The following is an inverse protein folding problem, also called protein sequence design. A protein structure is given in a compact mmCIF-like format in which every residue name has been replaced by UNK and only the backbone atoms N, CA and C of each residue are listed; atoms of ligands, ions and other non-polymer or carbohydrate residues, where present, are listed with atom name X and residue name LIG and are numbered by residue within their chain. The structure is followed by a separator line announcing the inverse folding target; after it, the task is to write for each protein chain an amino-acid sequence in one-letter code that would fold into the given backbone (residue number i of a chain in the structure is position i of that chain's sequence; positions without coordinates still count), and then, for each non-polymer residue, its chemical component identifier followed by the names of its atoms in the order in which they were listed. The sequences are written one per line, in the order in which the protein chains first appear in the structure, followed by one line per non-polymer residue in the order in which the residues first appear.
data_IF_957325958938
#
_entry.id   IF_957325958938
#
_cell.length_a   1.000
_cell.length_b   1.000
_cell.length_c   1.000
_cell.angle_alpha   90.00
_cell.angle_beta   90.00
_cell.angle_gamma   90.00
#
_symmetry.space_group_name_H-M   'P 1'
#
loop_
_entity.id
_entity.type
_entity.pdbx_description
1 polymer ?
#
# COMPACT_ATOMS: atom_id res chain seq x y z
N UNK A 1 47.98 -21.73 2.88
CA UNK A 1 46.20 -22.53 2.99
C UNK A 1 46.31 -23.65 3.37
N UNK A 2 45.66 -23.75 4.54
CA UNK A 2 45.07 -25.18 4.83
C UNK A 2 44.15 -25.52 3.98
N UNK A 3 44.59 -27.04 3.36
CA UNK A 3 43.75 -27.66 2.01
C UNK A 3 42.46 -27.62 2.64
N UNK A 4 41.01 -27.43 1.29
CA UNK A 4 40.02 -27.34 1.97
C UNK A 4 39.20 -29.22 2.33
N UNK A 5 40.27 -30.33 2.34
CA UNK A 5 40.54 -31.23 3.05
C UNK A 5 40.58 -31.57 4.30
N UNK A 6 41.59 -30.49 4.99
CA UNK A 6 41.64 -30.33 6.36
C UNK A 6 40.38 -29.96 7.44
N UNK A 7 39.46 -29.10 6.47
CA UNK A 7 38.06 -28.44 6.61
C UNK A 7 37.17 -29.36 6.66
N UNK A 8 37.14 -30.25 6.22
CA UNK A 8 36.22 -31.33 6.25
C UNK A 8 36.30 -32.25 7.03
N UNK A 9 37.76 -32.52 7.84
CA UNK A 9 37.91 -33.56 8.46
C UNK A 9 37.74 -33.22 9.84
N UNK A 10 37.59 -31.88 10.15
CA UNK A 10 37.03 -31.48 11.50
C UNK A 10 35.50 -31.14 12.02
N UNK A 11 35.15 -31.85 11.30
CA UNK A 11 33.67 -31.57 11.62
C UNK A 11 32.92 -33.18 11.65
N UNK A 12 33.66 -34.54 12.21
CA UNK A 12 32.79 -35.77 12.81
C UNK A 12 33.14 -35.63 14.34
N UNK A 13 31.56 -35.30 14.45
CA UNK A 13 32.10 -34.85 15.84
C UNK A 13 30.63 -33.88 16.50
N UNK A 14 29.78 -33.75 15.64
CA UNK A 14 28.00 -33.11 15.78
C UNK A 14 27.08 -34.19 15.89
N UNK A 15 26.71 -34.36 17.40
CA UNK A 15 25.69 -34.79 17.73
C UNK A 15 24.15 -35.07 16.79
N UNK A 16 23.51 -35.58 16.24
CA UNK A 16 22.10 -35.52 15.77
C UNK A 16 21.34 -34.42 16.03
N UNK A 17 21.32 -32.83 16.47
CA UNK A 17 20.60 -32.20 16.35
C UNK A 17 19.81 -31.69 15.16
N UNK A 18 19.51 -32.88 14.61
CA UNK A 18 18.31 -32.42 13.38
C UNK A 18 17.32 -31.39 14.22
N UNK A 19 17.49 -30.48 14.03
CA UNK A 19 16.64 -29.76 14.18
C UNK A 19 15.30 -29.75 13.38
N UNK A 20 14.34 -30.32 13.94
CA UNK A 20 13.06 -30.53 13.63
C UNK A 20 12.20 -29.77 13.50
N UNK A 21 12.55 -29.32 12.42
CA UNK A 21 11.80 -28.68 11.13
C UNK A 21 10.64 -29.09 11.37
N UNK A 22 9.45 -28.98 12.04
CA UNK A 22 8.15 -29.58 12.31
C UNK A 22 7.66 -29.14 10.77
N UNK A 23 7.77 -30.26 9.91
CA UNK A 23 6.70 -29.85 9.05
C UNK A 23 5.54 -29.54 9.37
N UNK A 24 4.75 -27.88 9.50
CA UNK A 24 3.16 -27.90 9.54
C UNK A 24 2.22 -28.51 7.95
N UNK A 25 1.54 -29.05 8.32
CA UNK A 25 1.16 -30.23 7.46
C UNK A 25 0.89 -29.91 5.95
N UNK A 26 1.73 -30.02 5.23
CA UNK A 26 1.10 -29.94 3.71
C UNK A 26 1.63 -28.83 2.89
N UNK A 27 2.05 -27.56 4.03
CA UNK A 27 2.58 -26.04 3.48
C UNK A 27 4.07 -26.40 2.72
N UNK A 28 4.37 -25.97 1.32
CA UNK A 28 5.71 -26.04 0.55
C UNK A 28 6.04 -25.02 0.95
N UNK A 29 7.79 -24.75 1.35
CA UNK A 29 8.41 -23.79 1.36
C UNK A 29 8.49 -22.27 1.02
N UNK A 30 7.69 -22.25 -0.63
CA UNK A 30 7.29 -21.16 -0.45
C UNK A 30 5.75 -21.11 -0.31
N UNK A 31 4.99 -21.53 0.30
CA UNK A 31 3.80 -21.11 1.20
C UNK A 31 3.95 -20.50 1.77
N UNK A 32 4.87 -21.34 2.77
CA UNK A 32 5.53 -20.37 4.08
C UNK A 32 6.53 -19.19 4.25
N UNK A 33 6.96 -19.07 2.89
CA UNK A 33 7.30 -17.77 2.37
C UNK A 33 6.57 -16.41 2.44
N UNK A 34 5.54 -17.08 1.17
CA UNK A 34 4.29 -15.96 1.44
C UNK A 34 3.33 -15.43 1.84
N UNK A 35 3.30 -16.57 3.51
CA UNK A 35 2.74 -16.70 4.32
C UNK A 35 2.99 -15.47 5.35
N UNK A 36 4.50 -15.53 5.36
CA UNK A 36 5.43 -14.45 6.28
C UNK A 36 5.61 -13.50 5.82
N UNK A 37 5.76 -13.15 4.16
CA UNK A 37 5.86 -12.08 3.56
C UNK A 37 4.09 -11.35 3.41
N UNK A 38 3.06 -11.72 3.20
CA UNK A 38 2.19 -11.26 4.05
C UNK A 38 2.24 -10.61 5.41
N UNK A 39 2.64 -11.49 6.26
CA UNK A 39 2.99 -10.94 7.89
C UNK A 39 3.18 -9.82 7.68
N UNK A 40 4.23 -10.03 7.27
CA UNK A 40 5.47 -8.46 7.52
C UNK A 40 4.51 -7.46 6.36
N UNK A 41 3.57 -7.66 5.59
CA UNK A 41 3.22 -6.37 4.84
C UNK A 41 2.22 -5.97 5.75
N UNK A 42 1.67 -6.48 6.38
CA UNK A 42 0.43 -6.35 7.49
C UNK A 42 0.73 -5.40 8.86
N UNK A 43 1.77 -6.72 8.97
CA UNK A 43 2.31 -5.46 10.39
C UNK A 43 3.35 -4.01 9.63
N UNK A 44 3.71 -4.36 8.85
CA UNK A 44 4.05 -2.54 8.21
C UNK A 44 2.92 -1.77 7.59
N UNK A 45 1.66 -2.36 7.44
CA UNK A 45 0.78 -1.43 6.92
C UNK A 45 -0.23 -0.98 8.40
N UNK A 46 -0.08 -1.49 9.46
CA UNK A 46 -0.65 -1.22 10.86
C UNK A 46 0.53 -0.41 11.31
N UNK A 47 2.05 -0.39 11.23
CA UNK A 47 2.58 0.98 11.31
C UNK A 47 2.26 2.16 10.66
N UNK A 48 2.45 1.88 9.28
CA UNK A 48 2.04 3.02 8.82
C UNK A 48 0.63 3.45 9.52
N UNK A 49 -0.27 2.96 9.72
CA UNK A 49 -1.51 3.52 10.00
C UNK A 49 -1.33 4.00 11.40
N UNK A 50 -0.59 3.52 12.72
CA UNK A 50 -0.23 4.31 13.60
C UNK A 50 0.59 5.56 13.64
N UNK A 51 1.25 6.07 12.21
CA UNK A 51 2.02 6.86 12.20
C UNK A 51 1.27 8.03 11.43
N UNK A 52 0.04 7.49 10.83
CA UNK A 52 -0.88 8.48 10.30
C UNK A 52 -1.91 9.32 11.29
N UNK A 53 -2.28 8.20 12.25
CA UNK A 53 -2.94 8.66 12.70
C UNK A 53 -2.19 9.84 14.26
N UNK A 54 -0.87 9.66 14.18
CA UNK A 54 -0.47 10.93 15.10
C UNK A 54 0.16 12.45 14.10
N UNK A 55 -0.47 12.48 12.59
CA UNK A 55 -0.41 13.57 12.16
C UNK A 55 -1.15 14.16 12.34
N UNK A 56 -1.39 15.91 12.18
CA UNK A 56 -2.54 16.62 12.37
C UNK A 56 -2.93 16.38 10.68
N UNK A 57 -4.64 17.18 11.14
CA UNK A 57 -5.45 16.34 9.99
C UNK A 57 -4.89 17.41 8.47
N UNK A 58 -4.46 18.72 8.96
CA UNK A 58 -3.65 19.50 7.32
C UNK A 58 -2.40 18.87 6.72
N UNK A 59 -1.50 18.41 7.50
CA UNK A 59 -0.39 17.44 7.38
C UNK A 59 -1.26 15.86 5.96
N UNK A 60 -1.75 14.89 6.96
CA UNK A 60 -2.75 13.86 6.52
C UNK A 60 -3.21 14.36 5.11
N UNK A 61 -3.58 15.39 4.85
CA UNK A 61 -4.62 16.04 3.72
C UNK A 61 -3.34 16.40 2.54
N UNK A 62 -2.47 17.11 3.55
CA UNK A 62 -1.28 17.50 1.95
C UNK A 62 -0.27 16.01 1.48
N UNK A 63 -0.11 15.03 2.82
CA UNK A 63 0.25 13.61 2.48
C UNK A 63 -0.34 13.25 1.50
N UNK A 64 -1.45 12.68 1.49
CA UNK A 64 -2.48 12.17 0.77
C UNK A 64 -2.49 12.42 -1.12
N UNK A 65 -2.21 13.90 -0.79
CA UNK A 65 -2.13 14.81 -2.16
C UNK A 65 -0.60 14.20 -2.68
N UNK A 66 0.19 14.28 -1.97
CA UNK A 66 1.86 14.17 -2.23
C UNK A 66 1.63 12.40 -2.57
N UNK A 67 0.75 11.51 -1.65
CA UNK A 67 1.00 10.07 -2.05
C UNK A 67 0.18 10.13 -3.78
N UNK A 68 -0.49 10.93 -4.12
CA UNK A 68 -1.69 10.70 -5.43
C UNK A 68 -1.00 11.04 -6.72
N UNK A 69 -0.20 11.90 -6.11
CA UNK A 69 1.06 12.54 -7.14
C UNK A 69 2.30 11.45 -7.64
N UNK A 70 2.66 10.75 -6.24
CA UNK A 70 3.30 9.25 -6.43
C UNK A 70 2.68 8.59 -7.57
N UNK A 71 1.66 8.30 -7.03
CA UNK A 71 0.75 7.19 -8.03
C UNK A 71 0.43 7.61 -9.29
N UNK A 72 1.02 8.69 -9.65
CA UNK A 72 1.01 9.09 -11.09
C UNK A 72 -0.12 10.33 -11.72
N UNK A 73 -1.06 10.39 -10.24
CA UNK A 73 -1.91 11.67 -10.55
C UNK A 73 -1.51 13.36 -10.75
N UNK A 74 -1.79 13.78 -11.67
CA UNK A 74 -1.72 14.98 -11.33
C UNK A 74 0.14 15.87 -11.62
N UNK A 75 0.99 14.56 -12.39
CA UNK A 75 2.12 14.29 -12.46
C UNK A 75 2.46 15.17 -14.06
N UNK A 76 1.98 15.86 -14.72
CA UNK A 76 2.16 16.54 -16.07
C UNK A 76 2.42 17.95 -15.76
N UNK A 77 3.16 18.82 -16.35
CA UNK A 77 3.53 19.88 -16.30
C UNK A 77 2.56 21.07 -16.52
N UNK A 78 2.25 21.70 -15.15
CA UNK A 78 1.27 22.93 -15.30
C UNK A 78 0.25 21.75 -14.43
N UNK A 79 -0.03 20.52 -14.10
CA UNK A 79 -1.25 20.06 -13.49
C UNK A 79 -0.85 20.67 -12.12
N UNK A 80 -1.51 21.93 -11.30
CA UNK A 80 -1.26 22.11 -9.81
C UNK A 80 -2.13 20.99 -9.65
N UNK A 81 -1.59 20.32 -8.07
CA UNK A 81 -2.42 20.41 -7.19
C UNK A 81 -2.57 21.19 -6.50
N UNK A 82 -3.99 21.59 -6.74
CA UNK A 82 -4.50 23.18 -5.84
C UNK A 82 -5.05 22.28 -4.20
N UNK A 83 -4.15 22.85 -3.25
CA UNK A 83 -5.02 22.54 -2.28
C UNK A 83 -5.69 23.85 -1.86
N UNK A 84 -6.87 23.72 -1.62
CA UNK A 84 -8.16 24.73 -1.55
C UNK A 84 -7.91 25.48 -0.27
N UNK A 85 -7.58 26.35 -0.40
CA UNK A 85 -7.50 27.04 0.67
C UNK A 85 -8.37 27.15 1.89
N UNK A 86 -8.22 26.81 3.75
CA UNK A 86 -9.33 26.28 4.42
C UNK A 86 -11.05 26.99 3.82
N UNK A 87 -11.59 25.96 3.98
CA UNK A 87 -12.83 27.23 4.17
C UNK A 87 -14.21 26.15 2.82
N UNK A 88 -13.67 25.88 1.63
CA UNK A 88 -14.99 25.28 0.99
C UNK A 88 -15.07 23.60 1.37
N UNK A 89 -16.31 23.92 1.19
CA UNK A 89 -17.70 22.77 1.97
C UNK A 89 -16.93 21.33 2.07
N UNK A 90 -16.13 20.88 2.55
CA UNK A 90 -15.28 19.84 3.06
C UNK A 90 -14.48 19.04 1.29
N UNK A 91 -13.85 20.17 0.64
CA UNK A 91 -12.91 19.24 -0.09
C UNK A 91 -11.50 19.57 0.18
N UNK A 92 -10.81 19.03 0.30
CA UNK A 92 -9.05 18.92 0.89
C UNK A 92 -8.23 19.20 -0.47
N UNK A 93 -9.04 18.94 -1.45
CA UNK A 93 -7.59 19.07 -2.55
C UNK A 93 -8.70 18.58 -4.02
N UNK A 94 -7.88 19.08 -5.11
CA UNK A 94 -8.31 19.16 -6.47
C UNK A 94 -7.44 18.44 -7.68
N UNK A 95 -7.32 17.50 -7.81
CA UNK A 95 -6.15 16.68 -8.79
C UNK A 95 -6.76 16.88 -10.39
N UNK A 96 -5.59 17.35 -11.06
CA UNK A 96 -6.19 17.25 -12.69
C UNK A 96 -5.58 15.58 -13.10
N UNK A 97 -6.80 14.99 -13.36
CA UNK A 97 -6.38 13.76 -13.83
C UNK A 97 -5.82 13.77 -15.35
N UNK A 98 -5.85 14.53 -16.22
CA UNK A 98 -5.40 15.30 -17.49
C UNK A 98 -4.80 15.69 -18.14
N UNK A 99 -3.90 16.28 -18.52
CA UNK A 99 -3.18 17.76 -18.89
C UNK A 99 -4.10 18.89 -19.27
N UNK A 100 -4.95 18.96 -19.64
CA UNK A 100 -6.32 19.96 -20.26
C UNK A 100 -6.84 20.29 -18.99
N UNK A 101 -7.04 19.38 -18.23
CA UNK A 101 -7.89 19.57 -16.84
C UNK A 101 -9.00 19.53 -17.09
N UNK A 102 -9.80 18.95 -18.10
CA UNK A 102 -10.43 18.47 -18.54
C UNK A 102 -11.81 17.29 -17.03
N UNK A 103 -10.93 16.20 -16.74
CA UNK A 103 -11.12 15.53 -15.75
C UNK A 103 -10.29 15.87 -14.25
N UNK A 104 -11.17 16.31 -13.41
CA UNK A 104 -10.74 16.42 -12.04
C UNK A 104 -11.17 15.79 -11.12
N UNK A 105 -10.37 15.50 -9.96
CA UNK A 105 -10.48 14.17 -8.56
C UNK A 105 -10.85 15.32 -7.55
N UNK A 106 -11.57 15.60 -6.97
CA UNK A 106 -11.73 15.92 -5.95
C UNK A 106 -11.61 15.35 -4.77
N UNK A 107 -10.67 15.47 -4.07
CA UNK A 107 -10.23 14.86 -2.77
C UNK A 107 -10.86 15.50 -1.45
N UNK A 108 -11.52 13.94 -0.65
CA UNK A 108 -11.73 14.87 1.06
C UNK A 108 -11.29 13.56 2.12
N UNK A 109 -10.41 14.22 2.65
CA UNK A 109 -9.14 13.40 3.85
C UNK A 109 -9.75 13.29 5.26
N UNK A 110 -10.18 12.20 6.52
CA UNK A 110 -10.94 12.34 6.93
C UNK A 110 -9.64 11.76 7.90
N UNK A 111 -9.18 12.28 9.15
CA UNK A 111 -8.56 11.66 10.06
C UNK A 111 -9.40 10.98 10.98
N UNK A 112 -9.82 9.79 11.14
CA UNK A 112 -10.14 9.30 12.37
C UNK A 112 -9.59 8.38 13.64
N UNK A 113 -10.11 7.82 14.11
CA UNK A 113 -9.67 6.67 15.27
C UNK A 113 -9.43 5.33 14.88
N UNK A 114 -8.87 4.61 14.96
CA UNK A 114 -9.52 2.93 14.77
C UNK A 114 -10.36 2.85 15.36
N UNK A 115 -11.40 2.27 15.05
CA UNK A 115 -12.93 1.82 15.27
C UNK A 115 -13.78 3.10 15.16
N UNK A 116 -13.83 4.37 14.46
CA UNK A 116 -14.77 5.05 13.89
C UNK A 116 -14.80 4.53 12.58
N UNK A 117 -16.49 4.35 12.38
CA UNK A 117 -16.56 4.04 11.03
C UNK A 117 -17.28 4.93 10.22
N UNK A 118 -17.14 5.52 9.43
CA UNK A 118 -17.50 6.72 8.47
C UNK A 118 -18.93 6.23 7.66
N UNK A 119 -19.56 6.61 7.63
CA UNK A 119 -21.10 6.54 7.40
C UNK A 119 -21.54 7.34 6.12
N UNK A 120 -22.71 6.62 5.68
CA UNK A 120 -23.55 7.02 4.18
C UNK A 120 -23.75 8.66 4.89
N UNK A 121 -23.87 9.52 5.86
CA UNK A 121 -24.44 10.97 5.86
C UNK A 121 -23.04 11.35 5.75
N UNK A 122 -21.28 11.15 5.95
CA UNK A 122 -20.04 11.86 5.42
C UNK A 122 -20.30 12.04 4.20
N UNK A 123 -20.69 10.43 3.24
CA UNK A 123 -20.21 10.76 1.81
C UNK A 123 -21.45 11.22 1.38
N UNK A 124 -22.83 11.33 1.60
CA UNK A 124 -23.39 12.13 1.09
C UNK A 124 -23.26 14.06 1.43
N UNK A 125 -22.88 14.13 2.52
CA UNK A 125 -21.84 15.65 2.48
C UNK A 125 -21.13 16.03 1.47
N UNK A 126 -19.69 15.23 1.54
CA UNK A 126 -19.23 15.53 0.10
C UNK A 126 -19.42 15.00 -1.37
N UNK A 127 -20.79 13.99 -2.06
CA UNK A 127 -21.31 14.42 -2.93
C UNK A 127 -21.73 16.12 -3.02
N UNK A 128 -22.15 16.13 -1.97
CA UNK A 128 -23.01 17.08 -2.24
C UNK A 128 -22.19 18.24 -2.25
N UNK A 129 -20.51 18.34 -1.73
CA UNK A 129 -19.72 19.42 -2.35
C UNK A 129 -19.42 19.68 -3.37
N UNK A 130 -19.69 18.28 -3.88
CA UNK A 130 -18.99 18.08 -5.62
C UNK A 130 -19.71 18.33 -6.45
N UNK A 131 -21.10 18.45 -6.12
CA UNK A 131 -22.27 18.16 -6.82
C UNK A 131 -22.30 19.34 -8.01
N UNK A 132 -22.46 19.55 -8.99
CA UNK A 132 -22.34 20.12 -10.52
C UNK A 132 -20.91 21.13 -10.25
N UNK A 133 -19.98 20.29 -9.92
CA UNK A 133 -18.58 21.05 -10.26
C UNK A 133 -18.29 20.25 -11.72
N UNK A 134 -18.44 19.75 -11.60
CA UNK A 134 -18.23 18.50 -13.07
C UNK A 134 -16.92 17.39 -12.43
N UNK A 135 -16.49 16.11 -12.59
CA UNK A 135 -15.67 15.43 -12.36
C UNK A 135 -15.58 14.01 -11.49
N UNK A 136 -14.72 14.06 -10.74
CA UNK A 136 -14.68 12.33 -9.57
C UNK A 136 -14.24 13.01 -8.09
N UNK A 137 -15.04 11.87 -7.54
CA UNK A 137 -14.85 12.15 -5.89
C UNK A 137 -13.38 10.93 -5.38
N UNK A 138 -12.67 10.97 -4.68
CA UNK A 138 -12.51 10.19 -3.46
C UNK A 138 -11.99 10.73 -2.24
N UNK A 139 -12.50 9.89 -1.39
CA UNK A 139 -12.71 9.80 -0.12
C UNK A 139 -12.16 8.89 0.80
N UNK A 140 -10.94 9.73 1.28
CA UNK A 140 -10.29 9.05 1.91
C UNK A 140 -9.87 9.35 3.62
N UNK A 141 -10.15 8.00 4.37
CA UNK A 141 -10.32 7.80 5.57
C UNK A 141 -8.75 7.15 6.08
N UNK A 142 -8.54 7.27 7.42
CA UNK A 142 -7.88 6.16 8.23
C UNK A 142 -8.42 5.26 9.11
N UNK A 143 -9.68 5.40 8.66
CA UNK A 143 -10.49 4.13 9.22
C UNK A 143 -11.11 3.39 8.63
N UNK A 144 -12.53 3.12 8.53
CA UNK A 144 -12.88 2.28 8.07
C UNK A 144 -15.01 3.22 7.60
N UNK A 145 -14.91 2.31 6.31
CA UNK A 145 -15.95 2.88 5.92
C UNK A 145 -17.63 1.65 6.24
N UNK A 146 -18.08 2.33 6.83
CA UNK A 146 -19.79 1.53 6.58
C UNK A 146 -20.30 0.54 5.45
N UNK A 147 -20.82 -0.69 5.71
CA UNK A 147 -21.40 -0.88 4.59
C UNK A 147 -22.30 0.42 3.61
N UNK A 148 -23.18 0.92 4.32
CA UNK A 148 -24.11 1.85 3.88
C UNK A 148 -23.41 2.59 3.07
N UNK A 149 -22.39 2.93 3.47
CA UNK A 149 -21.55 4.11 2.99
C UNK A 149 -20.62 3.72 1.20
N UNK A 150 -20.28 2.24 1.77
CA UNK A 150 -20.02 1.59 0.73
C UNK A 150 -20.74 1.94 -0.97
N UNK A 151 -22.28 1.44 -0.39
CA UNK A 151 -23.29 1.28 -1.18
C UNK A 151 -23.45 2.12 -1.68
N UNK A 152 -23.93 3.47 -1.33
CA UNK A 152 -23.97 4.80 -1.62
C UNK A 152 -22.91 5.31 -2.43
N UNK A 153 -21.92 5.06 -2.08
CA UNK A 153 -20.75 5.87 -2.77
C UNK A 153 -20.43 5.11 -3.75
N UNK A 154 -20.87 3.81 -4.18
CA UNK A 154 -20.88 2.85 -5.78
C UNK A 154 -21.92 3.99 -6.41
N UNK A 155 -23.19 4.23 -5.90
CA UNK A 155 -24.12 4.62 -6.88
C UNK A 155 -23.72 6.60 -7.28
N UNK A 156 -22.87 6.67 -6.25
CA UNK A 156 -22.23 8.45 -6.84
C UNK A 156 -21.32 8.61 -7.59
N UNK A 157 -20.31 7.05 -7.91
CA UNK A 157 -19.35 6.86 -8.32
C UNK A 157 -18.06 7.98 -7.77
N UNK A 158 -17.97 7.32 -6.55
CA UNK A 158 -16.77 8.13 -5.62
C UNK A 158 -16.36 6.50 -5.10
N UNK A 159 -14.80 7.35 -4.96
CA UNK A 159 -14.05 6.28 -4.78
C UNK A 159 -13.65 6.55 -3.67
N UNK A 160 -13.20 5.50 -2.41
CA UNK A 160 -13.15 5.04 -1.06
C UNK A 160 -12.13 4.20 -0.86
N UNK A 161 -10.97 5.34 -0.38
CA UNK A 161 -9.75 4.38 0.59
C UNK A 161 -9.75 4.65 2.14
N UNK A 162 -10.15 3.59 2.37
CA UNK A 162 -9.97 3.20 4.09
C UNK A 162 -8.47 3.36 4.49
N UNK A 163 -8.55 3.49 5.89
CA UNK A 163 -6.76 4.01 6.70
C UNK A 163 -6.30 2.16 5.81
N UNK A 164 -6.48 0.94 5.46
CA UNK A 164 -5.47 -0.11 4.77
C UNK A 164 -5.12 0.05 3.41
N UNK A 165 -6.46 0.26 3.47
CA UNK A 165 -6.00 0.59 1.20
C UNK A 165 -5.09 1.44 1.36
N UNK A 166 -5.01 3.13 2.24
CA UNK A 166 -4.24 3.92 2.33
C UNK A 166 -2.73 3.38 3.01
N UNK A 167 -2.32 2.70 3.51
CA UNK A 167 -1.12 2.24 3.76
C UNK A 167 -0.30 1.20 2.91
N UNK A 168 -1.50 0.34 2.33
CA UNK A 168 -1.57 -0.26 0.95
C UNK A 168 -0.48 0.08 0.03
N UNK A 169 -1.35 1.26 -0.22
CA UNK A 169 -0.70 2.35 -0.93
C UNK A 169 0.86 2.83 -1.37
N UNK A 170 0.90 3.53 0.22
CA UNK A 170 1.81 3.98 0.41
C UNK A 170 3.13 3.00 0.08
N UNK A 171 2.95 1.77 0.50
CA UNK A 171 4.07 0.92 0.77
C UNK A 171 4.35 0.18 -0.43
N UNK A 172 3.22 -0.29 -1.38
CA UNK A 172 3.35 -0.12 -2.95
C UNK A 172 4.21 1.08 -3.46
N UNK A 173 4.06 2.01 -3.17
CA UNK A 173 4.49 3.49 -4.14
C UNK A 173 6.05 3.50 -3.62
N UNK A 174 6.62 3.43 -2.26
CA UNK A 174 7.65 3.66 -1.32
C UNK A 174 7.40 4.61 -0.96
N UNK A 175 6.19 4.99 -0.23
CA UNK A 175 5.65 6.47 0.13
C UNK A 175 6.11 6.44 1.24
N UNK A 176 6.74 6.95 2.42
CA UNK A 176 6.96 7.42 3.79
C UNK A 176 8.02 5.36 4.30
N UNK A 177 8.35 4.69 3.91
CA UNK A 177 8.92 3.35 3.67
C UNK A 177 10.32 3.70 2.98
N UNK A 178 10.69 2.70 3.69
CA UNK A 178 12.47 2.19 2.87
C UNK A 178 12.55 0.69 2.98
N UNK A 179 13.09 -0.06 1.70
CA UNK A 179 13.93 -1.07 1.33
C UNK A 179 14.73 -1.41 2.63
N UNK A 180 14.28 -2.36 3.44
CA UNK A 180 14.90 -3.64 4.71
C UNK A 180 15.72 -4.25 3.94
N UNK A 181 15.06 -5.08 2.94
CA UNK A 181 15.97 -6.04 2.38
C UNK A 181 15.33 -6.97 1.17
N UNK A 182 16.09 -7.23 0.12
CA UNK A 182 15.76 -8.27 -0.93
C UNK A 182 15.79 -9.09 -1.06
N UNK A 183 15.40 -10.48 -1.15
CA UNK A 183 15.26 -11.55 -1.07
C UNK A 183 15.35 -11.78 -2.66
N UNK A 184 16.53 -12.77 -3.18
CA UNK A 184 16.37 -13.35 -4.56
C UNK A 184 16.21 -14.87 -4.54
N UNK A 185 14.84 -15.65 -5.27
CA UNK A 185 14.75 -16.98 -5.21
C UNK A 185 15.07 -17.19 -6.66
N UNK A 186 16.18 -18.26 -6.71
CA UNK A 186 16.64 -18.85 -8.02
C UNK A 186 16.19 -20.37 -8.33
N UNK A 187 15.86 -20.50 -9.62
CA UNK A 187 15.93 -21.94 -9.53
C UNK A 187 16.74 -22.46 -10.85
N UNK A 188 16.94 -23.25 -11.41
CA UNK A 188 17.96 -23.88 -12.04
C UNK A 188 17.51 -23.89 -13.76
N UNK A 189 17.84 -23.30 -14.59
CA UNK A 189 17.87 -22.92 -15.54
C UNK A 189 18.39 -24.48 -16.74
N UNK A 190 17.34 -25.27 -16.73
CA UNK A 190 17.11 -26.22 -17.27
C UNK A 190 17.75 -25.89 -18.92
N UNK A 191 17.05 -24.99 -19.64
CA UNK A 191 17.46 -25.05 -20.89
C UNK A 191 18.80 -24.79 -21.14
N UNK A 192 20.17 -23.96 -20.18
CA UNK A 192 21.04 -23.94 -20.25
C UNK A 192 22.03 -24.96 -20.05
N UNK A 193 21.17 -26.26 -19.24
CA UNK A 193 21.96 -27.72 -19.13
C UNK A 193 22.04 -28.34 -20.52
N UNK A 194 20.56 -28.17 -21.01
CA UNK A 194 20.18 -28.96 -22.51
C UNK A 194 21.55 -28.60 -23.20
N UNK A 195 21.69 -27.47 -23.24
CA UNK A 195 23.15 -26.97 -24.16
C UNK A 195 24.65 -27.90 -24.14
N UNK A 196 24.61 -27.86 -22.64
CA UNK A 196 25.91 -29.26 -22.81
C UNK A 196 25.90 -30.32 -22.73
N UNK A 197 24.57 -31.15 -22.94
CA UNK A 197 23.85 -32.48 -22.98
C UNK A 197 24.49 -33.07 -24.40
N UNK A 198 23.95 -32.10 -25.48
CA UNK A 198 24.60 -32.53 -26.76
C UNK A 198 25.66 -32.09 -27.30
N UNK A 199 26.51 -32.14 -26.24
CA UNK A 199 27.81 -32.03 -26.92
C UNK A 199 28.39 -33.71 -26.39
#
# INVERSE_FOLDING_TARGET
YPSFLEFCSAKTGCDEDEADFRQSDGQTPDDILEEAFEQINRNLEDELLEQLLRLPPAALEKMVLNLMGRMGYGTFAGAGMTTSAAGDEGIDGIIMQDKLGFDLIYVQVKRWERGHVVGRPDIQAFVGAIAGKGGKGLFVTTSSFSRQAVEYAKTQHIVLMDGRRLAQCMAEHHFGVSIRRVFEIKAVDSDFFEEYLEL
#
